data_IF_493238828455
#
_entry.id   IF_493238828455
#
_cell.length_a   1.000
_cell.length_b   1.000
_cell.length_c   1.000
_cell.angle_alpha   90.00
_cell.angle_beta   90.00
_cell.angle_gamma   90.00
#
_symmetry.space_group_name_H-M   'P 1'
#
loop_
_entity.id
_entity.type
_entity.pdbx_description
1 polymer ?
#
# COMPACT_ATOMS: atom_id res chain seq x y z
N UNK A 1 -22.15 -4.32 24.77
CA UNK A 1 -22.96 -4.47 23.60
C UNK A 1 -23.96 -4.59 22.77
N UNK A 2 -24.69 -3.89 22.69
CA UNK A 2 -25.61 -4.55 22.01
C UNK A 2 -25.76 -4.78 20.50
N UNK A 3 -26.49 -6.44 19.92
CA UNK A 3 -26.01 -7.09 18.97
C UNK A 3 -25.94 -5.82 17.48
N UNK A 4 -27.13 -4.70 17.74
CA UNK A 4 -26.58 -3.67 16.61
C UNK A 4 -25.20 -2.91 16.26
N UNK A 5 -25.23 -2.62 17.79
CA UNK A 5 -23.56 -1.66 17.76
C UNK A 5 -22.76 -2.60 17.68
N UNK A 6 -22.39 -3.58 17.83
CA UNK A 6 -21.31 -4.85 17.18
C UNK A 6 -21.54 -5.08 15.87
N UNK A 7 -22.31 -5.23 15.28
CA UNK A 7 -22.54 -5.44 13.90
C UNK A 7 -22.02 -4.12 12.86
N UNK A 8 -22.46 -2.91 13.34
CA UNK A 8 -22.27 -2.06 12.74
C UNK A 8 -20.35 -1.37 12.79
N UNK A 9 -20.11 -1.85 14.67
CA UNK A 9 -18.73 -1.79 14.74
C UNK A 9 -18.02 -2.48 13.94
N UNK A 10 -18.43 -3.70 13.50
CA UNK A 10 -16.97 -4.47 12.49
C UNK A 10 -17.64 -4.28 11.30
N UNK A 11 -18.38 -3.69 10.96
CA UNK A 11 -19.03 -3.46 9.09
C UNK A 11 -18.42 -2.11 8.53
N UNK A 12 -18.22 -1.04 9.68
CA UNK A 12 -17.97 0.31 9.88
C UNK A 12 -16.75 0.37 9.37
N UNK A 13 -15.96 -0.64 10.60
CA UNK A 13 -14.51 -0.97 10.59
C UNK A 13 -13.65 -1.88 8.84
N UNK A 14 -14.55 -3.08 8.47
CA UNK A 14 -14.33 -3.46 7.44
C UNK A 14 -14.41 -2.41 6.16
N UNK A 15 -15.48 -1.54 5.88
CA UNK A 15 -15.73 -0.77 5.00
C UNK A 15 -14.47 0.46 4.92
N UNK A 16 -14.64 1.13 6.04
CA UNK A 16 -13.47 2.14 6.40
C UNK A 16 -11.64 1.33 6.02
N UNK A 17 -11.63 0.30 6.42
CA UNK A 17 -10.21 -0.25 6.34
C UNK A 17 -10.41 -0.07 4.61
N UNK A 18 -11.51 -1.01 3.93
CA UNK A 18 -11.16 -0.79 2.40
C UNK A 18 -11.25 0.81 1.43
N UNK A 19 -12.27 1.23 2.20
CA UNK A 19 -12.04 2.73 1.36
C UNK A 19 -10.79 3.47 1.48
N UNK A 20 -9.98 2.99 2.82
CA UNK A 20 -8.76 3.48 3.51
C UNK A 20 -7.88 3.63 1.94
N UNK A 21 -7.58 2.32 1.75
CA UNK A 21 -6.74 2.32 1.02
C UNK A 21 -6.87 2.61 -1.13
N UNK A 22 -8.71 2.21 -1.14
CA UNK A 22 -9.03 2.60 -2.42
C UNK A 22 -9.14 4.44 -2.57
N UNK A 23 -9.02 5.10 -1.39
CA UNK A 23 -9.26 6.71 -1.48
C UNK A 23 -7.66 7.09 -1.57
N UNK A 24 -6.87 6.38 -0.92
CA UNK A 24 -5.44 6.92 -0.65
C UNK A 24 -4.85 6.64 -1.74
N UNK A 25 -4.17 7.53 -2.92
CA UNK A 25 -3.49 7.31 -3.76
C UNK A 25 -2.36 6.72 -3.78
N UNK A 26 -0.81 6.54 -2.85
CA UNK A 26 0.00 6.01 -2.51
C UNK A 26 -0.40 4.56 -1.90
N UNK A 27 -1.27 3.96 -1.66
CA UNK A 27 -1.02 2.73 -1.14
C UNK A 27 -1.11 1.70 -2.69
N UNK A 28 -2.24 2.17 -3.76
CA UNK A 28 -2.63 2.02 -5.14
C UNK A 28 -1.16 2.30 -5.66
N UNK A 29 -0.38 3.56 -5.79
CA UNK A 29 0.25 3.38 -6.71
C UNK A 29 2.18 2.85 -6.19
N UNK A 30 1.67 2.36 -4.74
CA UNK A 30 2.98 1.79 -4.06
C UNK A 30 3.08 0.30 -4.34
N UNK A 31 1.55 -0.27 -4.53
CA UNK A 31 1.67 -1.99 -4.96
C UNK A 31 1.46 -1.66 -6.22
N UNK A 32 0.83 -1.03 -6.96
CA UNK A 32 0.94 -1.73 -8.29
C UNK A 32 2.35 -1.99 -9.16
N UNK A 33 3.07 -1.47 -8.71
CA UNK A 33 4.32 -1.79 -10.01
C UNK A 33 4.93 -3.10 -9.57
N UNK A 34 4.52 -3.74 -8.18
CA UNK A 34 5.07 -5.37 -7.50
C UNK A 34 3.65 -6.08 -7.96
N UNK A 35 2.82 -5.38 -8.20
CA UNK A 35 1.19 -6.02 -8.89
C UNK A 35 1.32 -6.78 -10.29
N UNK A 36 2.04 -5.64 -11.30
CA UNK A 36 3.05 -6.26 -12.48
C UNK A 36 3.35 -6.78 -12.48
N UNK A 37 4.68 -6.50 -11.77
CA UNK A 37 5.75 -7.75 -11.96
C UNK A 37 5.21 -8.98 -11.51
N UNK A 38 4.32 -9.58 -10.36
CA UNK A 38 4.03 -10.71 -9.40
C UNK A 38 2.49 -11.43 -10.40
N UNK A 39 2.32 -10.42 -11.69
CA UNK A 39 1.57 -10.83 -12.53
C UNK A 39 0.35 -12.11 -11.89
N UNK A 40 0.22 -12.97 -11.83
CA UNK A 40 -1.03 -13.83 -11.71
C UNK A 40 -0.50 -14.21 -10.22
N UNK A 41 0.69 -14.08 -9.53
CA UNK A 41 0.73 -14.48 -8.21
C UNK A 41 0.59 -12.89 -7.55
N UNK A 42 0.11 -12.00 -8.18
CA UNK A 42 0.05 -10.71 -7.77
C UNK A 42 -0.99 -10.50 -6.44
N UNK A 43 -1.65 -11.75 -6.30
CA UNK A 43 -2.41 -11.68 -5.03
C UNK A 43 -1.92 -11.94 -3.45
N UNK A 44 -0.72 -12.70 -3.78
CA UNK A 44 0.02 -12.88 -2.78
C UNK A 44 1.32 -11.41 -2.46
N UNK A 45 1.16 -10.63 -3.19
CA UNK A 45 1.86 -10.02 -2.86
C UNK A 45 0.92 -8.64 -2.39
N UNK A 46 -0.39 -8.81 -2.87
CA UNK A 46 -1.40 -8.02 -2.01
C UNK A 46 -1.39 -8.05 -0.71
N UNK A 47 -1.62 -9.32 -0.08
CA UNK A 47 -1.86 -9.99 1.31
C UNK A 47 -0.63 -9.79 1.77
N UNK A 48 0.55 -9.90 1.58
CA UNK A 48 1.69 -9.68 2.33
C UNK A 48 1.97 -8.43 2.41
N UNK A 49 1.39 -7.10 1.71
CA UNK A 49 1.62 -6.16 1.91
C UNK A 49 0.91 -5.16 2.47
N UNK A 50 -0.62 -6.00 2.53
CA UNK A 50 -1.80 -5.78 3.40
C UNK A 50 -1.27 -5.99 4.88
N UNK A 51 -0.80 -7.26 5.03
CA UNK A 51 -0.78 -7.56 6.49
C UNK A 51 0.12 -6.83 7.28
N UNK A 52 1.18 -6.48 6.22
CA UNK A 52 2.68 -5.42 6.57
C UNK A 52 1.95 -4.67 7.15
N UNK A 53 1.08 -3.75 5.91
CA UNK A 53 0.46 -2.54 6.65
C UNK A 53 -0.74 -2.43 7.51
N UNK A 54 -1.18 -3.11 7.89
CA UNK A 54 -2.46 -3.05 8.62
C UNK A 54 -1.50 -3.67 10.05
N UNK A 55 -0.39 -4.40 9.57
CA UNK A 55 0.65 -4.24 11.39
C UNK A 55 1.07 -3.31 11.65
N UNK A 56 1.73 -2.38 10.43
CA UNK A 56 1.93 -0.73 10.87
C UNK A 56 1.15 0.36 11.42
N UNK A 57 -0.23 0.18 10.82
CA UNK A 57 -1.19 0.69 10.97
C UNK A 57 -1.93 0.41 13.13
N UNK A 58 -1.68 -0.62 12.84
CA UNK A 58 -2.52 -1.27 13.98
C UNK A 58 -1.00 -0.77 15.22
N UNK A 59 -0.38 -0.89 15.02
CA UNK A 59 0.98 -0.12 15.43
C UNK A 59 1.23 0.76 16.69
N UNK A 60 0.73 1.86 15.13
CA UNK A 60 0.76 3.03 15.39
C UNK A 60 -0.80 3.62 16.70
N UNK A 61 -1.98 2.88 15.85
CA UNK A 61 -2.92 2.99 17.01
C UNK A 61 -3.37 2.73 17.88
N UNK A 62 -2.23 1.70 18.36
CA UNK A 62 -2.05 0.93 19.42
C UNK A 62 -1.38 2.15 20.60
N UNK A 63 -0.30 2.71 19.95
CA UNK A 63 0.20 3.50 20.64
C UNK A 63 -0.31 4.75 20.78
N UNK A 64 -0.93 4.85 20.06
CA UNK A 64 -2.03 6.27 20.15
C UNK A 64 -3.00 6.66 20.66
N UNK A 65 -3.46 5.11 21.52
CA UNK A 65 -4.66 5.06 22.61
C UNK A 65 -3.83 4.98 23.97
N UNK A 66 -2.34 4.72 24.02
CA UNK A 66 -1.45 4.74 24.94
C UNK A 66 -1.38 5.58 25.42
N UNK A 67 -0.92 6.56 24.22
CA UNK A 67 -0.11 8.25 24.44
C UNK A 67 -1.30 9.42 24.36
N UNK A 68 -2.25 9.19 24.55
CA UNK A 68 -3.45 9.97 24.24
C UNK A 68 -3.16 11.22 24.49
N UNK A 69 -3.13 12.28 24.10
CA UNK A 69 -2.61 13.67 24.44
C UNK A 69 -1.41 14.31 24.15
N UNK A 70 -0.14 13.34 24.21
CA UNK A 70 0.95 13.54 23.73
C UNK A 70 1.64 13.44 23.15
N UNK A 71 1.03 12.82 21.86
CA UNK A 71 1.66 12.95 20.15
C UNK A 71 1.09 13.94 19.16
N UNK A 72 1.86 14.97 18.93
CA UNK A 72 1.60 15.95 17.71
C UNK A 72 1.61 16.15 16.39
N UNK A 73 0.05 15.29 16.29
CA UNK A 73 -0.20 14.48 15.17
C UNK A 73 0.08 15.49 13.85
N UNK A 74 0.22 16.59 13.95
CA UNK A 74 1.11 17.30 12.59
C UNK A 74 2.63 17.25 12.75
N UNK A 75 3.15 16.79 13.82
CA UNK A 75 4.74 16.40 13.45
C UNK A 75 4.73 15.09 12.59
N UNK A 76 3.99 14.16 13.10
CA UNK A 76 4.07 12.78 13.00
C UNK A 76 3.60 12.71 11.55
N UNK A 77 2.53 13.29 11.38
CA UNK A 77 2.03 13.34 9.82
C UNK A 77 3.10 14.23 8.62
N UNK A 78 3.49 15.25 8.94
CA UNK A 78 4.59 15.71 8.03
C UNK A 78 5.77 15.00 7.68
N UNK A 79 5.86 14.73 8.94
CA UNK A 79 7.66 13.45 8.81
C UNK A 79 7.26 12.58 8.09
N UNK A 80 5.81 11.56 8.72
CA UNK A 80 5.25 10.41 7.79
C UNK A 80 4.91 10.70 6.49
N UNK A 81 4.24 11.69 5.96
CA UNK A 81 4.45 12.24 4.02
C UNK A 81 5.35 12.04 3.61
N UNK A 82 6.18 12.33 4.33
CA UNK A 82 7.70 12.94 3.78
C UNK A 82 8.46 11.63 3.35
N UNK A 83 8.56 10.89 4.34
CA UNK A 83 8.97 9.39 4.31
C UNK A 83 8.31 8.32 3.26
N UNK A 84 7.22 8.59 3.44
CA UNK A 84 6.08 8.21 2.44
C UNK A 84 6.60 8.24 0.73
N UNK A 85 6.53 9.93 0.84
CA UNK A 85 6.84 10.32 -0.76
C UNK A 85 8.39 9.88 -0.81
N UNK A 86 9.27 9.73 -0.63
CA UNK A 86 10.56 9.03 -0.58
C UNK A 86 10.48 8.14 -1.51
N UNK A 87 10.11 7.11 -0.40
CA UNK A 87 9.72 5.64 -0.79
C UNK A 87 9.15 5.76 -1.89
N UNK A 88 7.63 6.02 -2.20
CA UNK A 88 6.78 5.90 -3.49
C UNK A 88 8.37 6.28 -4.62
N UNK A 89 8.74 7.52 -4.41
CA UNK A 89 9.80 7.82 -5.75
C UNK A 89 10.77 6.97 -6.02
N UNK A 90 11.55 5.78 -4.51
CA UNK A 90 12.09 4.77 -4.65
C UNK A 90 11.53 3.50 -5.57
N UNK A 91 10.32 3.45 -5.41
CA UNK A 91 9.42 1.98 -5.65
C UNK A 91 8.99 2.79 -7.13
N UNK A 92 8.92 3.68 -7.79
CA UNK A 92 8.87 3.88 -9.39
C UNK A 92 9.82 4.22 -9.93
N UNK A 93 11.17 4.74 -9.01
CA UNK A 93 12.22 4.52 -9.68
C UNK A 93 13.04 3.23 -10.54
N UNK A 94 12.02 2.35 -9.26
CA UNK A 94 12.75 0.97 -9.46
C UNK A 94 11.63 -0.19 -10.18
N UNK A 95 10.66 0.45 -10.60
CA UNK A 95 10.02 0.32 -12.03
C UNK A 95 10.17 0.77 -12.70
N UNK A 96 10.59 1.87 -13.22
CA UNK A 96 10.46 2.14 -14.92
C UNK A 96 12.14 1.71 -14.98
N UNK A 97 13.28 1.71 -14.14
CA UNK A 97 14.42 0.76 -14.72
C UNK A 97 13.87 -0.50 -15.07
N UNK A 98 12.96 -0.89 -14.38
CA UNK A 98 12.60 -2.63 -14.44
C UNK A 98 11.60 -2.72 -16.25
N UNK A 99 10.89 -1.49 -16.36
CA UNK A 99 10.30 -1.54 -17.53
C UNK A 99 11.03 -1.31 -18.55
N UNK A 100 12.18 -0.56 -18.40
CA UNK A 100 12.89 -0.15 -19.67
C UNK A 100 13.84 -1.59 -19.97
N UNK A 101 14.24 -1.82 -18.92
CA UNK A 101 14.85 -3.39 -19.17
C UNK A 101 14.24 -4.53 -19.48
N UNK A 102 12.79 -4.69 -19.25
CA UNK A 102 11.97 -5.59 -19.80
C UNK A 102 11.93 -5.26 -21.60
N UNK A 103 12.37 -3.97 -21.85
CA UNK A 103 12.46 -3.47 -23.32
C UNK A 103 13.38 -4.01 -24.41
N UNK A 104 14.65 -3.46 -23.52
CA UNK A 104 16.08 -3.75 -24.64
C UNK A 104 16.00 -5.58 -24.28
N UNK A 105 15.45 -6.37 -23.43
CA UNK A 105 15.98 -7.74 -23.80
C UNK A 105 14.78 -8.11 -24.92
N UNK A 106 13.69 -7.62 -25.40
CA UNK A 106 12.92 -7.69 -26.07
C UNK A 106 13.47 -7.54 -27.69
N UNK A 107 14.76 -6.80 -27.77
CA UNK A 107 15.30 -6.21 -28.67
C UNK A 107 16.75 -6.74 -29.41
N UNK A 108 17.23 -7.76 -28.23
CA UNK A 108 18.50 -8.11 -28.00
C UNK A 108 18.42 -9.91 -28.34
N UNK A 109 18.64 -10.39 -29.10
CA UNK A 109 18.73 -12.01 -29.28
C UNK A 109 19.92 -12.14 -28.33
N UNK A 110 20.25 -12.04 -27.53
CA UNK A 110 21.60 -11.78 -26.53
C UNK A 110 21.05 -12.46 -24.92
N UNK A 111 21.40 -13.87 -24.63
CA UNK A 111 21.83 -14.59 -23.45
C UNK A 111 22.33 -13.18 -22.23
N UNK A 112 22.25 -12.85 -21.57
CA UNK A 112 22.16 -12.09 -21.11
C UNK A 112 21.86 -12.93 -19.23
N UNK A 113 22.57 -12.89 -18.37
CA UNK A 113 21.92 -13.91 -16.76
C UNK A 113 21.48 -12.70 -16.08
N UNK A 114 20.37 -12.86 -15.83
CA UNK A 114 19.16 -12.39 -15.15
C UNK A 114 20.15 -12.03 -13.86
N UNK A 115 20.30 -10.79 -14.02
CA UNK A 115 20.56 -10.07 -12.56
C UNK A 115 19.52 -10.27 -11.43
N UNK A 116 20.01 -10.38 -10.72
CA UNK A 116 19.78 -10.32 -9.40
C UNK A 116 18.43 -9.71 -8.97
N UNK A 117 17.41 -9.43 -9.41
CA UNK A 117 16.14 -8.91 -9.16
C UNK A 117 16.16 -8.81 -7.15
N UNK A 118 16.17 -7.45 -6.56
CA UNK A 118 16.08 -7.23 -5.66
C UNK A 118 14.46 -7.81 -5.09
N UNK A 119 14.63 -8.73 -4.23
CA UNK A 119 13.23 -9.19 -3.50
C UNK A 119 13.14 -8.10 -3.02
N UNK A 120 12.13 -6.66 -2.58
CA UNK A 120 11.92 -5.81 -1.66
C UNK A 120 10.67 -6.87 -1.35
N UNK A 121 10.69 -7.43 0.40
CA UNK A 121 9.63 -7.54 0.58
C UNK A 121 8.51 -7.80 1.08
N UNK A 122 7.35 -7.75 0.16
CA UNK A 122 6.28 -6.70 0.47
C UNK A 122 5.48 -6.27 1.43
N UNK A 123 6.03 -7.50 2.75
CA UNK A 123 5.78 -7.21 4.02
C UNK A 123 6.07 -5.99 4.42
N UNK A 124 7.61 -6.27 4.53
CA UNK A 124 8.19 -5.29 5.44
C UNK A 124 7.96 -3.26 4.43
N UNK A 125 7.93 -3.42 3.61
CA UNK A 125 7.65 -2.18 2.64
C UNK A 125 6.22 -2.00 3.15
N UNK A 126 4.85 -2.35 3.16
CA UNK A 126 3.93 -2.39 3.63
C UNK A 126 3.81 -2.05 5.08
N UNK A 127 4.68 -2.63 6.01
CA UNK A 127 4.71 -2.21 7.39
C UNK A 127 5.70 -0.77 7.53
N UNK A 128 6.49 -1.05 6.50
CA UNK A 128 6.89 0.76 6.83
C UNK A 128 5.77 1.79 6.16
N UNK A 129 5.32 1.50 5.73
CA UNK A 129 3.98 2.16 4.69
C UNK A 129 2.88 2.56 5.61
N UNK A 130 3.07 1.38 6.25
CA UNK A 130 1.54 1.68 7.63
C UNK A 130 1.87 2.42 8.63
N UNK A 131 3.58 2.18 8.85
CA UNK A 131 4.23 3.20 10.01
C UNK A 131 4.20 4.58 9.45
N UNK A 132 4.04 4.74 8.41
CA UNK A 132 4.60 6.07 7.76
C UNK A 132 3.07 6.88 7.82
N UNK A 133 3.18 8.05 8.70
CA UNK A 133 1.59 8.43 9.05
C UNK A 133 1.59 9.88 8.39
N UNK A 134 0.03 9.52 8.01
CA UNK A 134 -0.96 10.95 8.14
C UNK A 134 -2.19 10.67 7.10
N UNK A 135 -2.01 10.00 6.13
CA UNK A 135 -3.43 9.46 5.46
C UNK A 135 -4.17 8.65 5.95
N UNK A 136 -3.05 7.43 6.73
CA UNK A 136 -3.23 6.02 7.22
C UNK A 136 -3.82 6.34 8.81
N UNK A 137 -3.53 7.75 9.49
CA UNK A 137 -4.29 8.25 10.60
C UNK A 137 -5.71 8.48 10.65
N UNK A 138 -6.38 9.07 9.53
CA UNK A 138 -7.50 9.10 9.67
C UNK A 138 -8.64 7.79 9.68
N UNK A 139 -7.75 6.66 9.24
CA UNK A 139 -8.14 5.41 8.87
C UNK A 139 -8.66 5.29 10.09
N UNK A 140 -7.53 5.49 11.81
CA UNK A 140 -7.65 5.47 12.80
C UNK A 140 -8.69 6.46 13.93
N UNK A 141 -8.52 7.73 13.31
CA UNK A 141 -9.48 8.68 14.12
C UNK A 141 -11.20 7.96 14.27
N UNK A 142 -11.66 6.97 14.15
CA UNK A 142 -13.00 6.59 14.37
C UNK A 142 -12.68 5.28 15.53
N UNK A 143 -11.38 4.64 15.51
CA UNK A 143 -11.24 3.86 16.74
C UNK A 143 -10.60 4.79 18.50
N UNK A 144 -9.91 6.30 17.96
CA UNK A 144 -9.77 7.16 19.08
C UNK A 144 -11.53 7.45 19.89
N UNK A 145 -12.38 7.97 19.12
CA UNK A 145 -13.68 8.46 19.25
C UNK A 145 -14.67 7.10 20.30
N UNK A 146 -14.10 5.41 19.98
CA UNK A 146 -14.82 4.63 20.76
C UNK A 146 -14.81 4.76 22.22
N UNK A 147 -15.79 4.68 23.06
CA UNK A 147 -15.54 4.65 24.66
C UNK A 147 -14.99 3.95 25.44
N UNK A 148 -14.26 2.48 24.54
CA UNK A 148 -13.72 1.73 25.49
C UNK A 148 -12.20 0.79 24.12
N UNK A 149 -11.20 1.05 25.05
CA UNK A 149 -9.88 0.35 24.31
C UNK A 149 -11.06 -1.03 23.32
N UNK A 150 -11.60 -1.60 24.01
CA UNK A 150 -11.46 -3.14 23.82
C UNK A 150 -12.26 -2.81 22.14
N UNK A 151 -13.25 -1.65 21.88
CA UNK A 151 -13.95 -1.04 20.88
C UNK A 151 -13.42 -0.67 19.83
N UNK A 152 -11.77 0.28 20.37
CA UNK A 152 -11.16 0.17 19.62
C UNK A 152 -10.26 -0.76 18.86
N UNK A 153 -9.90 -1.88 19.56
CA UNK A 153 -9.18 -2.28 19.30
C UNK A 153 -9.92 -3.47 18.30
N UNK A 154 -11.19 -3.61 18.66
CA UNK A 154 -11.93 -4.49 17.41
C UNK A 154 -12.34 -3.91 16.30
N UNK A 155 -12.20 -2.66 16.34
CA UNK A 155 -12.53 -1.42 14.94
C UNK A 155 -10.82 -1.29 14.04
N UNK A 156 -9.82 -1.84 14.69
CA UNK A 156 -8.69 -1.81 14.21
C UNK A 156 -8.62 -2.96 13.64
N UNK A 157 -8.36 -3.83 14.62
CA UNK A 157 -8.53 -5.42 13.79
C UNK A 157 -9.40 -6.02 12.23
N UNK A 158 -10.66 -4.85 12.71
CA UNK A 158 -11.61 -5.23 11.26
C UNK A 158 -11.32 -4.65 10.65
N UNK A 159 -10.77 -3.10 10.49
CA UNK A 159 -9.81 -2.19 9.67
C UNK A 159 -9.09 -2.29 8.95
N UNK A 160 -8.21 -3.27 9.76
CA UNK A 160 -6.52 -4.22 9.26
C UNK A 160 -7.18 -5.23 7.84
N UNK A 161 -8.68 -5.92 8.57
CA UNK A 161 -8.64 -6.70 7.05
C UNK A 161 -9.34 -6.19 6.01
N UNK A 162 -10.34 -5.21 6.01
CA UNK A 162 -10.85 -4.41 5.06
C UNK A 162 -9.80 -3.92 4.09
N UNK A 163 -8.46 -3.33 4.60
CA UNK A 163 -7.49 -2.98 4.24
C UNK A 163 -6.74 -4.47 3.20
N UNK A 164 -6.38 -5.30 4.22
CA UNK A 164 -5.34 -6.27 3.75
C UNK A 164 -6.84 -7.11 2.52
N UNK A 165 -7.98 -7.04 2.56
CA UNK A 165 -8.66 -7.09 1.23
C UNK A 165 -8.84 -6.31 0.06
N UNK A 166 -8.88 -4.95 0.31
CA UNK A 166 -8.88 -4.13 -0.68
C UNK A 166 -7.59 -4.05 -1.03
N UNK A 167 -5.95 -4.37 -0.61
CA UNK A 167 -5.06 -4.35 -1.83
C UNK A 167 -4.95 -5.85 -2.41
N UNK A 168 -5.23 -6.48 -1.92
CA UNK A 168 -5.17 -8.14 -2.18
C UNK A 168 -6.22 -8.25 -3.53
N UNK A 169 -7.51 -7.56 -3.34
CA UNK A 169 -8.33 -7.35 -4.69
C UNK A 169 -7.64 -6.68 -5.71
N UNK A 170 -7.15 -5.49 -5.44
CA UNK A 170 -6.29 -4.36 -6.09
C UNK A 170 -5.16 -5.17 -6.76
N UNK A 171 -4.44 -5.62 -6.23
CA UNK A 171 -3.10 -6.27 -6.61
C UNK A 171 -3.62 -7.24 -7.56
N UNK A 172 -4.52 -8.12 -7.26
CA UNK A 172 -5.26 -9.35 -8.14
C UNK A 172 -5.37 -9.20 -9.51
N UNK A 173 -6.32 -7.84 -9.84
CA UNK A 173 -7.03 -7.10 -10.38
C UNK A 173 -5.87 -6.57 -11.44
N UNK A 174 -4.66 -6.25 -10.76
CA UNK A 174 -3.45 -5.35 -12.12
C UNK A 174 -2.46 -6.80 -12.47
N UNK A 175 -2.16 -7.40 -11.72
CA UNK A 175 -1.80 -8.68 -11.92
C UNK A 175 -2.42 -9.79 -12.84
N UNK A 176 -3.82 -9.84 -13.03
CA UNK A 176 -4.74 -10.25 -13.90
C UNK A 176 -4.82 -9.49 -15.07
N UNK A 177 -4.57 -8.29 -15.04
CA UNK A 177 -4.41 -7.22 -16.49
C UNK A 177 -2.74 -7.82 -17.44
N UNK A 178 -1.91 -7.30 -15.99
CA UNK A 178 -0.82 -8.12 -17.15
C UNK A 178 -0.53 -9.41 -17.30
N UNK A 179 -1.12 -10.37 -17.17
CA UNK A 179 -1.26 -11.62 -16.90
C UNK A 179 -1.12 -12.40 -18.51
N UNK A 180 -2.29 -10.99 -19.13
CA UNK A 180 -3.11 -11.49 -20.41
C UNK A 180 -2.28 -11.79 -21.57
N UNK A 181 -2.53 -13.52 -21.82
CA UNK A 181 -1.86 -14.06 -23.29
C UNK A 181 -1.86 -13.30 -24.22
N UNK A 182 -0.85 -12.98 -25.32
CA UNK A 182 -0.48 -12.54 -26.48
C UNK A 182 0.98 -11.45 -26.74
N UNK A 183 1.03 -11.87 -28.21
CA UNK A 183 2.08 -11.08 -28.88
C UNK A 183 2.88 -9.27 -27.98
N UNK A 184 1.61 -9.20 -27.49
CA UNK A 184 1.50 -7.78 -26.98
C UNK A 184 2.24 -7.95 -25.62
N UNK A 185 1.95 -8.62 -24.69
CA UNK A 185 2.54 -8.96 -23.24
C UNK A 185 3.67 -8.36 -22.71
N UNK A 186 4.45 -8.57 -23.39
CA UNK A 186 5.57 -7.67 -22.91
C UNK A 186 5.31 -6.11 -22.83
N UNK A 187 4.89 -5.19 -24.11
CA UNK A 187 4.89 -3.73 -23.93
C UNK A 187 3.22 -3.87 -23.15
N UNK A 188 2.39 -4.15 -22.43
CA UNK A 188 1.41 -4.40 -22.17
C UNK A 188 2.00 -4.41 -20.34
N UNK A 189 2.67 -5.31 -20.26
CA UNK A 189 3.26 -5.44 -18.77
C UNK A 189 4.59 -4.30 -18.46
N UNK A 190 5.03 -4.02 -19.61
CA UNK A 190 6.31 -2.46 -19.78
C UNK A 190 5.60 -1.46 -19.44
N UNK A 191 4.29 -0.96 -20.33
CA UNK A 191 3.47 0.06 -20.23
C UNK A 191 2.62 0.42 -19.35
N UNK A 192 2.42 -0.81 -18.37
CA UNK A 192 1.60 -0.41 -17.07
C UNK A 192 2.52 -0.29 -15.76
N UNK A 193 3.76 -1.43 -15.89
CA UNK A 193 4.86 -0.94 -15.25
C UNK A 193 5.29 0.71 -15.03
N UNK A 194 5.40 0.87 -16.58
CA UNK A 194 6.17 2.60 -16.69
C UNK A 194 4.63 4.04 -15.82
N UNK A 195 3.75 3.07 -16.64
CA UNK A 195 2.53 4.10 -16.01
C UNK A 195 2.45 4.37 -14.44
N UNK A 196 2.34 2.99 -13.69
CA UNK A 196 2.20 2.97 -12.27
C UNK A 196 3.55 3.67 -11.63
N UNK A 197 4.27 3.28 -11.96
CA UNK A 197 5.64 3.94 -11.21
C UNK A 197 5.71 5.13 -11.77
N UNK A 198 5.29 5.69 -13.08
CA UNK A 198 5.28 7.37 -12.93
C UNK A 198 4.87 8.07 -11.90
N UNK A 199 3.40 7.40 -11.90
CA UNK A 199 1.99 7.84 -10.78
C UNK A 199 2.55 7.42 -9.71
N UNK A 200 3.72 6.71 -8.76
CA UNK A 200 4.35 6.74 -7.46
C UNK A 200 5.36 7.90 -7.48
N UNK A 201 6.41 8.06 -8.39
CA UNK A 201 6.61 9.15 -8.44
C UNK A 201 5.95 10.51 -8.13
N UNK A 202 5.17 10.65 -8.89
CA UNK A 202 4.58 12.33 -8.64
C UNK A 202 3.67 11.95 -7.48
N UNK A 203 2.83 10.75 -6.92
CA UNK A 203 2.31 10.81 -5.86
C UNK A 203 3.17 11.39 -4.47
N UNK A 204 4.62 10.60 -4.73
CA UNK A 204 5.56 10.80 -4.21
C UNK A 204 6.12 11.90 -3.75
N UNK A 205 6.39 12.56 -5.27
CA UNK A 205 7.04 14.25 -4.83
C UNK A 205 5.79 14.52 -4.21
N UNK A 206 4.35 14.53 -4.50
CA UNK A 206 3.32 15.72 -4.25
C UNK A 206 3.42 15.42 -2.53
N UNK A 207 3.56 14.49 -1.77
CA UNK A 207 3.61 13.85 -0.50
C UNK A 207 4.83 14.43 0.17
N UNK A 208 6.17 14.60 -0.57
CA UNK A 208 7.33 15.36 0.21
C UNK A 208 7.06 16.59 0.09
N UNK A 209 6.83 17.08 -1.11
CA UNK A 209 6.35 18.82 -0.77
C UNK A 209 5.18 19.42 -0.26
N UNK A 210 4.31 18.31 -0.14
CA UNK A 210 3.31 18.98 0.90
C UNK A 210 3.03 18.94 2.45
N UNK A 211 4.37 18.32 3.58
CA UNK A 211 4.54 17.77 4.60
C UNK A 211 5.47 19.60 4.90
N UNK A 212 5.09 20.59 4.08
CA UNK A 212 5.35 22.08 4.96
C UNK A 212 4.81 22.53 5.97
#
# INVERSE_FOLDING_TARGET
>A
MTPFFLTTLLASGLLAGFVHVVSGPDHLAAIAPYAVDAKARAWRTGIRWGVGHSAGVIGVGLLALVLRGALSIDVVSAWGERFVGVMLCGIGIWGLRTAFADQAETHSDGYYPHGRRHKHPAFAVGTVHGLAGSSHLLGIVPALALPTNTEAAAYLLVFGLGTIAAMATFSTFIGWFASRPGARRARVQSGLMSTFSMLAIIVGGVWFCQGI
#
